data_IF_679395220541
#
_entry.id   IF_679395220541
#
_cell.length_a   1.000
_cell.length_b   1.000
_cell.length_c   1.000
_cell.angle_alpha   90.00
_cell.angle_beta   90.00
_cell.angle_gamma   90.00
#
_symmetry.space_group_name_H-M   'P 1'
#
loop_
_entity.id
_entity.type
_entity.pdbx_description
1 polymer ?
#
# COMPACT_ATOMS: atom_id res chain seq x y z
N UNK A 1 -19.71 -6.27 -5.88
CA UNK A 1 -18.67 -5.63 -5.93
C UNK A 1 -18.17 -4.90 -4.56
N UNK A 2 -17.26 -5.29 -3.34
CA UNK A 2 -17.51 -4.81 -1.69
C UNK A 2 -16.51 -4.18 -1.92
N UNK A 3 -15.82 -2.79 -2.39
CA UNK A 3 -14.62 -2.22 -2.89
C UNK A 3 -14.82 -0.83 -2.12
N UNK A 4 -14.01 -0.35 -1.10
CA UNK A 4 -13.95 0.89 -0.52
C UNK A 4 -12.30 1.58 -0.77
N UNK A 5 -12.97 2.78 -1.72
CA UNK A 5 -11.39 3.46 -2.59
C UNK A 5 -11.63 4.51 -1.41
N UNK A 6 -10.65 5.04 -0.61
CA UNK A 6 -10.40 6.36 -0.12
C UNK A 6 -9.06 7.17 -0.53
N UNK A 7 -9.90 8.69 -0.87
CA UNK A 7 -8.86 9.48 -1.16
C UNK A 7 -9.39 10.87 -0.56
N UNK A 8 -7.81 11.29 -0.46
CA UNK A 8 -7.17 12.67 0.05
C UNK A 8 -6.12 13.10 0.47
N UNK A 9 -6.02 14.27 0.41
CA UNK A 9 -5.00 15.28 0.99
C UNK A 9 -3.55 14.42 1.49
N UNK A 10 -2.43 14.83 1.22
CA UNK A 10 -1.77 14.12 1.89
C UNK A 10 -1.41 14.97 3.19
N UNK A 11 -0.92 13.71 4.41
CA UNK A 11 -1.25 14.18 6.03
C UNK A 11 -3.09 14.31 6.55
N UNK A 12 -3.80 14.21 5.44
CA UNK A 12 -5.14 13.76 6.08
C UNK A 12 -5.80 13.52 7.31
N UNK A 13 -4.87 12.00 8.09
CA UNK A 13 -5.23 11.14 8.27
C UNK A 13 -5.91 9.70 8.00
N UNK A 14 -5.51 9.86 6.72
CA UNK A 14 -6.23 8.67 6.06
C UNK A 14 -5.69 6.88 6.45
N UNK A 15 -4.31 7.29 7.08
CA UNK A 15 -3.51 6.23 7.82
C UNK A 15 -4.22 5.95 8.62
N UNK A 16 -4.39 6.71 10.25
CA UNK A 16 -5.14 6.82 11.32
C UNK A 16 -6.65 6.15 10.94
N UNK A 17 -7.80 6.40 9.74
CA UNK A 17 -8.55 5.71 10.19
C UNK A 17 -8.39 4.19 9.57
N UNK A 18 -7.36 3.95 8.42
CA UNK A 18 -7.36 2.69 7.98
C UNK A 18 -6.92 1.73 9.23
N UNK A 19 -5.66 2.51 10.49
CA UNK A 19 -5.31 1.74 11.46
C UNK A 19 -6.71 1.18 12.06
N UNK A 20 -7.45 2.37 12.49
CA UNK A 20 -8.78 1.93 13.46
C UNK A 20 -9.76 0.66 12.74
N UNK A 21 -9.69 0.87 11.15
CA UNK A 21 -10.70 -0.14 10.54
C UNK A 21 -10.56 -1.26 10.94
N UNK A 22 -8.90 -1.61 10.51
CA UNK A 22 -8.04 -3.01 10.86
C UNK A 22 -8.52 -3.49 12.07
N UNK A 23 -8.25 -3.01 13.09
CA UNK A 23 -8.90 -2.65 14.46
C UNK A 23 -10.01 -3.16 14.55
N UNK A 24 -11.28 -2.81 13.75
CA UNK A 24 -12.69 -2.91 13.94
C UNK A 24 -12.52 -4.22 12.98
N UNK A 25 -12.05 -4.59 12.53
CA UNK A 25 -12.35 -5.64 11.60
C UNK A 25 -11.82 -7.09 11.93
N UNK A 26 -11.20 -6.87 13.17
CA UNK A 26 -9.92 -8.16 13.97
C UNK A 26 -10.86 -9.43 13.80
N UNK A 27 -12.28 -9.86 14.08
CA UNK A 27 -12.43 -10.45 13.80
C UNK A 27 -12.55 -11.37 12.41
N UNK A 28 -12.69 -10.14 11.87
CA UNK A 28 -13.02 -11.10 9.81
C UNK A 28 -11.51 -10.92 9.40
N UNK A 29 -10.46 -10.92 10.28
CA UNK A 29 -8.64 -11.53 10.15
C UNK A 29 -8.35 -10.70 9.12
N UNK A 30 -8.88 -9.60 9.00
CA UNK A 30 -8.39 -8.66 7.54
C UNK A 30 -6.64 -8.84 7.08
N UNK A 31 -5.94 -8.94 6.11
CA UNK A 31 -4.50 -8.82 5.77
C UNK A 31 -4.57 -7.50 5.00
N UNK A 32 -2.97 -7.49 4.75
CA UNK A 32 -2.60 -6.67 3.56
C UNK A 32 -1.81 -5.37 4.58
N UNK A 33 -1.40 -4.54 4.30
CA UNK A 33 -0.25 -3.42 4.77
C UNK A 33 -0.25 -2.02 4.50
N UNK A 34 0.10 -1.40 5.43
CA UNK A 34 0.52 0.20 5.40
C UNK A 34 1.53 0.85 5.38
N UNK A 35 1.35 1.89 5.12
CA UNK A 35 2.77 2.69 4.16
C UNK A 35 2.94 3.52 5.24
N UNK A 36 4.75 3.49 5.98
CA UNK A 36 4.85 4.55 7.04
C UNK A 36 5.94 5.25 6.59
N UNK A 37 6.04 6.84 7.18
CA UNK A 37 7.15 7.50 6.51
C UNK A 37 8.21 7.47 7.80
N UNK A 38 9.63 6.83 6.88
CA UNK A 38 10.81 6.91 7.84
C UNK A 38 11.14 8.52 8.07
N UNK A 39 11.41 8.73 9.54
CA UNK A 39 12.04 9.66 9.93
C UNK A 39 13.36 10.24 10.55
N UNK A 40 13.99 10.82 10.51
CA UNK A 40 15.51 11.15 11.05
C UNK A 40 15.67 12.98 11.19
N UNK A 41 15.94 12.85 12.45
CA UNK A 41 16.04 14.11 12.72
C UNK A 41 15.07 15.18 12.67
N UNK A 42 13.64 14.78 12.56
CA UNK A 42 12.85 15.89 12.20
C UNK A 42 12.28 15.46 10.70
N UNK A 43 13.06 15.37 9.74
CA UNK A 43 12.88 15.43 8.52
C UNK A 43 12.40 13.78 7.63
N UNK A 44 11.56 13.89 6.87
CA UNK A 44 11.26 12.44 5.96
C UNK A 44 12.09 12.36 5.29
N UNK A 45 13.08 10.74 5.58
CA UNK A 45 14.02 10.35 4.49
C UNK A 45 13.80 9.44 3.75
N UNK A 46 12.78 8.78 4.18
CA UNK A 46 11.68 7.32 3.64
C UNK A 46 10.64 6.52 3.75
N UNK A 47 10.37 5.88 3.60
CA UNK A 47 9.23 5.05 3.17
C UNK A 47 9.13 3.21 3.41
N UNK A 48 8.61 3.01 4.78
CA UNK A 48 8.59 1.48 4.81
C UNK A 48 7.04 1.22 4.88
N UNK A 49 7.06 -0.26 3.95
CA UNK A 49 5.75 -0.92 4.36
C UNK A 49 5.90 -1.90 5.64
N UNK A 50 4.52 -1.55 6.33
CA UNK A 50 4.23 -1.99 7.50
C UNK A 50 3.34 -3.49 7.50
N UNK A 51 3.18 -4.98 7.57
CA UNK A 51 2.10 -5.58 6.91
C UNK A 51 1.19 -5.64 8.80
N UNK A 52 0.01 -6.29 8.61
CA UNK A 52 -1.01 -6.23 9.52
C UNK A 52 -0.10 -7.62 10.32
N UNK A 53 0.36 -8.59 10.03
CA UNK A 53 1.58 -9.88 10.54
C UNK A 53 2.78 -9.08 11.35
N UNK A 54 2.79 -8.01 11.39
CA UNK A 54 4.21 -7.43 11.60
C UNK A 54 5.46 -7.61 10.54
N UNK A 55 5.23 -7.67 9.52
CA UNK A 55 6.59 -7.80 8.66
C UNK A 55 6.49 -6.27 8.18
N UNK A 56 8.10 -6.05 7.89
CA UNK A 56 8.57 -5.12 7.79
C UNK A 56 9.19 -5.02 6.82
N UNK A 57 8.93 -4.27 5.27
CA UNK A 57 9.97 -3.56 4.01
C UNK A 57 10.30 -2.44 4.19
N UNK A 58 11.80 -2.49 3.22
CA UNK A 58 12.07 -0.90 3.07
C UNK A 58 11.39 -0.53 1.76
N UNK A 59 10.65 0.17 1.52
CA UNK A 59 9.73 0.55 -0.06
C UNK A 59 10.59 1.72 -0.43
N UNK A 60 10.90 2.76 0.10
CA UNK A 60 12.09 3.79 -0.46
C UNK A 60 12.67 4.34 0.56
N UNK A 61 14.03 5.25 -0.28
CA UNK A 61 14.35 6.17 0.69
C UNK A 61 15.71 7.32 0.10
N UNK A 62 16.24 7.99 0.61
CA UNK A 62 17.02 9.16 0.07
C UNK A 62 17.97 8.59 -0.42
N UNK A 63 18.91 7.76 0.36
CA UNK A 63 20.19 7.36 -0.03
C UNK A 63 19.75 5.64 -1.19
N UNK A 64 18.68 5.31 -1.35
CA UNK A 64 18.34 4.94 -2.18
C UNK A 64 18.87 5.11 -3.71
N UNK A 65 19.93 4.26 -3.99
CA UNK A 65 19.90 4.07 -5.83
C UNK A 65 19.31 3.50 -6.50
N UNK A 66 18.40 4.42 -7.19
CA UNK A 66 17.14 3.21 -7.99
C UNK A 66 16.79 4.14 -9.23
N UNK A 67 16.39 3.18 -10.65
CA UNK A 67 16.41 3.72 -11.40
C UNK A 67 14.18 4.46 -11.40
N UNK A 68 13.89 3.87 -10.18
CA UNK A 68 12.48 4.51 -9.72
C UNK A 68 12.94 5.32 -9.04
N UNK A 69 12.20 6.40 -9.21
CA UNK A 69 12.28 7.33 -8.20
C UNK A 69 10.72 8.59 -8.01
N UNK A 70 10.50 9.19 -7.06
CA UNK A 70 10.00 9.96 -6.42
C UNK A 70 10.34 11.32 -6.09
N UNK A 71 10.28 11.94 -6.41
CA UNK A 71 11.38 13.76 -5.76
C UNK A 71 13.01 13.37 -5.65
N UNK A 72 13.01 13.02 -4.54
CA UNK A 72 14.65 12.24 -3.44
C UNK A 72 14.55 11.11 -3.37
N UNK A 73 13.66 10.13 -3.54
CA UNK A 73 13.36 8.97 -2.94
C UNK A 73 13.23 7.59 -4.14
N UNK A 74 14.86 7.18 -3.57
CA UNK A 74 14.66 6.46 -4.71
C UNK A 74 13.88 4.61 -4.20
N UNK A 75 13.21 4.18 -5.31
CA UNK A 75 12.35 2.95 -4.65
C UNK A 75 13.27 1.94 -5.10
N UNK A 76 12.87 0.80 -3.75
CA UNK A 76 13.02 -0.93 -4.05
C UNK A 76 12.06 -1.65 -4.46
N UNK A 77 11.62 -0.89 -5.81
CA UNK A 77 10.23 -1.85 -6.91
C UNK A 77 10.96 -3.87 -6.16
N UNK A 78 12.00 -4.07 -6.36
CA UNK A 78 12.65 -5.75 -6.51
C UNK A 78 11.99 -5.55 -4.98
N UNK A 79 12.35 -5.63 -3.89
CA UNK A 79 12.02 -5.35 -2.73
C UNK A 79 10.55 -5.77 -2.51
N UNK A 80 9.58 -4.56 -2.75
CA UNK A 80 8.38 -4.79 -2.29
C UNK A 80 7.92 -5.49 -3.50
N UNK A 81 7.93 -5.85 -4.38
CA UNK A 81 7.58 -7.69 -4.79
C UNK A 81 7.82 -8.60 -4.38
N UNK A 82 9.08 -8.78 -3.59
CA UNK A 82 9.65 -9.78 -2.72
C UNK A 82 8.29 -9.99 -1.76
N UNK A 83 8.45 -8.99 -1.00
CA UNK A 83 7.24 -8.66 0.10
C UNK A 83 5.70 -8.97 -0.30
N UNK A 84 5.63 -8.33 -2.09
CA UNK A 84 3.81 -8.68 -1.89
C UNK A 84 3.75 -10.23 -2.42
N UNK A 85 5.06 -10.76 -2.63
CA UNK A 85 4.77 -12.16 -2.85
C UNK A 85 4.30 -12.98 -1.99
N UNK A 86 5.01 -12.58 -0.89
CA UNK A 86 5.35 -13.21 0.48
C UNK A 86 4.35 -13.24 1.53
N UNK A 87 3.32 -12.28 1.71
CA UNK A 87 1.76 -11.76 2.10
C UNK A 87 0.92 -12.91 1.51
N UNK A 88 0.99 -13.43 0.53
CA UNK A 88 0.18 -14.60 0.06
C UNK A 88 -1.51 -13.95 0.59
N UNK A 89 -1.65 -12.74 -0.18
CA UNK A 89 -2.95 -12.09 0.06
C UNK A 89 -3.98 -13.29 -0.89
N UNK A 90 -3.58 -13.96 -1.80
CA UNK A 90 -4.61 -14.22 -2.54
C UNK A 90 -5.11 -16.10 -2.14
N UNK A 91 -4.27 -15.83 -1.20
CA UNK A 91 -4.76 -17.80 -0.10
C UNK A 91 -5.50 -17.71 1.07
N UNK A 92 -5.92 -16.04 1.60
CA UNK A 92 -6.32 -16.11 2.71
C UNK A 92 -8.17 -15.87 2.96
N UNK A 93 -8.91 -16.47 1.84
CA UNK A 93 -9.89 -17.02 1.41
C UNK A 93 -10.62 -15.72 1.13
N UNK A 94 -12.15 -15.19 2.34
CA UNK A 94 -12.89 -14.27 1.55
C UNK A 94 -12.20 -13.02 2.22
N UNK A 95 -11.35 -13.29 3.64
CA UNK A 95 -11.03 -12.34 4.68
C UNK A 95 -10.67 -10.96 3.81
N UNK A 96 -10.97 -9.81 4.42
CA UNK A 96 -11.02 -8.69 4.02
C UNK A 96 -9.32 -7.66 3.66
N UNK A 97 -9.19 -7.42 2.82
CA UNK A 97 -7.98 -6.94 2.33
C UNK A 97 -8.14 -5.65 2.18
N UNK A 98 -6.66 -5.31 3.31
CA UNK A 98 -6.75 -3.61 3.68
C UNK A 98 -5.11 -3.23 2.81
N UNK A 99 -5.20 -2.09 2.13
CA UNK A 99 -4.01 -1.69 1.31
C UNK A 99 -3.92 0.04 1.79
N UNK A 100 -2.68 0.71 2.18
CA UNK A 100 -2.48 2.01 1.92
C UNK A 100 -0.75 2.19 1.86
N UNK A 101 -0.73 2.87 0.95
CA UNK A 101 -1.71 3.06 -0.10
C UNK A 101 -1.46 2.70 -1.35
N UNK A 102 -2.42 3.13 -2.10
CA UNK A 102 -1.83 2.82 -3.95
C UNK A 102 -1.43 4.01 -4.35
N UNK A 103 -0.36 4.50 -4.55
CA UNK A 103 0.62 5.74 -4.82
C UNK A 103 1.35 5.48 -5.19
N UNK A 104 1.64 7.09 -6.45
CA UNK A 104 3.04 6.78 -7.03
C UNK A 104 4.46 5.42 -7.28
N UNK A 105 4.49 5.50 -5.90
CA UNK A 105 6.15 4.99 -5.59
C UNK A 105 5.85 3.37 -5.61
N UNK A 106 4.20 2.65 -5.21
CA UNK A 106 4.14 1.72 -5.23
C UNK A 106 3.20 1.06 -6.64
N UNK A 107 2.95 1.95 -7.39
CA UNK A 107 2.53 1.72 -8.72
C UNK A 107 3.60 1.47 -9.48
N UNK A 108 4.93 1.74 -9.31
CA UNK A 108 6.08 1.42 -10.32
C UNK A 108 6.24 0.04 -10.72
N UNK A 109 5.54 -0.79 -9.33
CA UNK A 109 5.48 -2.39 -9.72
C UNK A 109 4.56 -2.74 -10.73
N UNK A 110 5.09 -3.65 -11.43
CA UNK A 110 3.70 -4.31 -12.44
C UNK A 110 2.96 -5.17 -11.64
N UNK A 111 3.76 -6.18 -10.64
CA UNK A 111 3.25 -7.03 -9.96
C UNK A 111 1.55 -6.27 -8.90
N UNK A 112 2.74 -5.01 -8.02
CA UNK A 112 1.52 -4.19 -7.12
C UNK A 112 -0.15 -4.52 -8.18
N UNK A 113 0.16 -3.35 -9.53
CA UNK A 113 -0.96 -2.84 -10.16
C UNK A 113 -1.52 -3.52 -10.60
N UNK A 114 -1.31 -5.22 -11.38
CA UNK A 114 -1.83 -6.63 -11.48
C UNK A 114 -2.66 -7.03 -9.98
N UNK A 115 -1.92 -6.76 -8.85
CA UNK A 115 -2.73 -7.66 -7.80
C UNK A 115 -3.59 -6.40 -7.45
N UNK A 116 -3.63 -5.22 -7.54
CA UNK A 116 -4.82 -4.05 -7.39
C UNK A 116 -6.00 -4.69 -8.17
N UNK A 117 -5.41 -5.16 -9.36
CA UNK A 117 -6.78 -4.72 -10.33
C UNK A 117 -7.64 -6.72 -9.95
N UNK A 118 -6.77 -7.56 -10.08
CA UNK A 118 -7.35 -8.82 -9.06
C UNK A 118 -8.11 -8.65 -8.08
N UNK A 119 -7.91 -7.72 -6.96
CA UNK A 119 -8.37 -7.61 -5.67
C UNK A 119 -9.45 -6.69 -6.37
N UNK A 120 -9.82 -6.14 -6.79
CA UNK A 120 -10.97 -5.34 -7.39
C UNK A 120 -12.26 -6.09 -8.20
N UNK A 121 -11.26 -7.13 -8.61
CA UNK A 121 -12.41 -7.88 -9.18
C UNK A 121 -13.04 -8.86 -8.80
N UNK A 122 -12.46 -9.62 -7.26
CA UNK A 122 -12.70 -10.38 -6.65
C UNK A 122 -14.72 -10.12 -5.59
N UNK A 123 -14.59 -11.26 -5.31
CA UNK A 123 -16.13 -10.99 -4.36
C UNK A 123 -15.57 -11.13 -2.88
N UNK A 124 -14.64 -10.26 -2.42
CA UNK A 124 -14.56 -10.11 -1.18
C UNK A 124 -14.53 -8.37 -0.58
N UNK A 125 -14.38 -8.31 0.61
CA UNK A 125 -14.09 -6.53 1.29
C UNK A 125 -12.33 -6.14 0.86
N UNK A 126 -12.52 -5.44 -0.16
CA UNK A 126 -11.50 -4.89 -0.72
C UNK A 126 -11.39 -3.11 -0.17
N UNK A 127 -10.45 -2.94 0.76
CA UNK A 127 -10.10 -1.35 1.06
C UNK A 127 -9.00 -0.94 0.88
N UNK A 128 -8.95 0.39 0.18
CA UNK A 128 -7.52 0.65 0.15
C UNK A 128 -7.56 2.50 0.23
N UNK A 129 -6.79 3.05 0.24
CA UNK A 129 -6.52 4.42 0.28
C UNK A 129 -5.65 4.28 -0.97
N UNK A 130 -6.41 5.38 -1.62
CA UNK A 130 -5.68 6.21 -3.03
C UNK A 130 -5.72 7.73 -3.45
N UNK A 131 -4.05 7.63 -3.98
CA UNK A 131 -3.64 8.76 -4.19
C UNK A 131 -4.62 9.52 -5.37
N UNK A 132 -4.90 11.00 -4.53
CA UNK A 132 -5.86 11.84 -5.60
C UNK A 132 -5.68 12.35 -6.81
N UNK A 133 -4.32 12.38 -6.77
CA UNK A 133 -3.24 12.59 -8.62
C UNK A 133 -2.65 11.41 -8.69
N UNK A 134 -2.70 10.87 -9.71
CA UNK A 134 -1.66 9.86 -9.80
C UNK A 134 -1.10 9.48 -11.23
N UNK A 135 -0.49 8.49 -12.00
CA UNK A 135 -0.28 7.68 -12.76
C UNK A 135 -1.65 7.75 -13.60
N UNK A 136 -1.67 7.05 -15.01
CA UNK A 136 -2.74 6.70 -15.57
C UNK A 136 -3.42 5.57 -14.82
N UNK A 137 -2.29 4.55 -14.66
CA UNK A 137 -3.10 3.34 -13.81
C UNK A 137 -4.30 4.08 -12.25
N UNK A 138 -3.70 5.31 -11.49
CA UNK A 138 -4.07 5.33 -10.19
C UNK A 138 -5.71 6.02 -10.78
N UNK A 139 -5.74 6.57 -12.19
CA UNK A 139 -6.57 7.49 -12.62
C UNK A 139 -7.76 6.58 -13.28
N UNK A 140 -7.35 5.17 -13.69
CA UNK A 140 -8.23 4.65 -14.46
C UNK A 140 -8.69 3.28 -13.57
N UNK A 141 -8.17 3.61 -12.16
CA UNK A 141 -9.28 2.73 -10.84
C UNK A 141 -10.09 3.40 -10.15
N UNK A 142 -10.16 4.66 -10.32
CA UNK A 142 -11.17 5.29 -9.49
C UNK A 142 -12.32 5.31 -10.12
#
# INVERSE_FOLDING_TARGET
MNNLLITGVPGVGKTTFIIRLFEALEEQHPCGFITREIREAGSRVGFEIVGFDGSKRLLSHVDLTSRYRVGKYGVDIHGFEEYLTSLDIERIGKNPVIIDEIGKMECYSVLFRELIVRLLERDRLFIATIARKGTPFIESIK
#
